data_IF_990369314190
#
_entry.id   IF_990369314190
#
_cell.length_a   1.000
_cell.length_b   1.000
_cell.length_c   1.000
_cell.angle_alpha   90.00
_cell.angle_beta   90.00
_cell.angle_gamma   90.00
#
_symmetry.space_group_name_H-M   'P 1'
#
loop_
_entity.id
_entity.type
_entity.pdbx_description
1 polymer ?
#
# COMPACT_ATOMS: atom_id res chain seq x y z
N UNK A 1 59.01 6.37 1.73
CA UNK A 1 57.97 5.74 0.78
C UNK A 1 57.78 4.01 1.11
N UNK A 2 56.95 4.28 2.10
CA UNK A 2 57.39 3.17 2.93
C UNK A 2 55.68 3.48 4.04
N UNK A 3 54.97 3.76 3.74
CA UNK A 3 53.53 3.94 4.25
C UNK A 3 52.27 4.02 3.34
N UNK A 4 52.21 2.78 2.44
CA UNK A 4 51.20 2.66 1.34
C UNK A 4 51.07 1.01 1.52
N UNK A 5 51.74 0.12 2.20
CA UNK A 5 51.66 -1.26 2.29
C UNK A 5 50.15 -1.99 3.52
N UNK A 6 49.41 -0.73 3.96
CA UNK A 6 48.85 -1.54 4.84
C UNK A 6 47.31 -0.72 4.72
N UNK A 7 46.85 -0.68 3.77
CA UNK A 7 44.93 -0.32 3.34
C UNK A 7 44.68 -1.63 3.27
N UNK A 8 44.98 -2.39 3.93
CA UNK A 8 44.16 -3.73 3.96
C UNK A 8 42.75 -2.92 5.13
N UNK A 9 41.44 -3.30 4.31
CA UNK A 9 40.31 -2.67 5.17
C UNK A 9 40.37 -2.70 6.51
N UNK A 10 40.76 -2.01 6.94
CA UNK A 10 41.10 -2.01 8.78
C UNK A 10 39.31 -2.05 9.44
N UNK A 11 38.72 -2.92 10.37
CA UNK A 11 37.59 -2.70 10.83
C UNK A 11 37.08 -1.62 11.43
N UNK A 12 38.13 -0.68 11.66
CA UNK A 12 37.57 0.13 12.19
C UNK A 12 37.54 1.86 11.22
N UNK A 13 38.14 1.85 10.18
CA UNK A 13 37.34 2.24 8.59
C UNK A 13 36.03 2.61 8.28
N UNK A 14 35.00 1.21 8.49
CA UNK A 14 34.38 1.27 8.17
C UNK A 14 32.88 1.86 9.34
N UNK A 15 33.35 2.12 10.49
CA UNK A 15 32.56 2.69 11.62
C UNK A 15 32.82 3.92 11.67
N UNK A 16 34.19 4.16 11.30
CA UNK A 16 34.33 5.58 11.44
C UNK A 16 33.29 7.09 11.10
N UNK A 17 33.19 8.01 11.33
CA UNK A 17 32.51 9.26 10.87
C UNK A 17 32.33 9.20 9.03
N UNK A 18 33.33 8.84 8.60
CA UNK A 18 33.05 8.54 7.14
C UNK A 18 31.58 7.59 6.60
N UNK A 19 31.81 6.39 7.05
CA UNK A 19 31.16 5.03 7.14
C UNK A 19 29.65 5.44 7.49
N UNK A 20 29.66 6.43 8.87
CA UNK A 20 28.32 7.00 9.00
C UNK A 20 27.76 7.94 7.78
N UNK A 21 28.10 8.88 7.57
CA UNK A 21 28.22 9.88 6.04
C UNK A 21 27.90 9.18 5.27
N UNK A 22 28.47 7.98 4.34
CA UNK A 22 28.07 7.31 3.64
C UNK A 22 26.64 6.44 3.43
N UNK A 23 26.42 5.57 4.31
CA UNK A 23 25.41 5.04 5.02
C UNK A 23 23.97 6.13 5.07
N UNK A 24 24.19 7.39 5.58
CA UNK A 24 23.34 8.84 5.66
C UNK A 24 23.23 9.11 4.52
N UNK A 25 24.43 9.12 3.51
CA UNK A 25 24.00 9.60 1.71
C UNK A 25 23.34 8.43 1.32
N UNK A 26 23.73 7.35 1.38
CA UNK A 26 22.84 6.37 0.67
C UNK A 26 21.16 5.98 0.80
N UNK A 27 21.18 5.98 2.59
CA UNK A 27 19.53 6.12 2.88
C UNK A 27 19.16 7.56 2.88
N UNK A 28 19.72 8.67 2.95
CA UNK A 28 18.79 10.04 1.96
C UNK A 28 18.35 9.47 0.49
N UNK A 29 19.21 8.87 -0.39
CA UNK A 29 19.29 9.04 -1.66
C UNK A 29 17.78 7.91 -1.67
N UNK A 30 18.04 6.87 -0.88
CA UNK A 30 17.42 6.03 -1.47
C UNK A 30 15.74 6.24 -0.75
N UNK A 31 15.56 7.06 -0.16
CA UNK A 31 14.30 7.66 0.97
C UNK A 31 13.65 8.18 -0.46
N UNK A 32 14.73 9.46 -1.10
CA UNK A 32 14.38 10.39 -2.14
C UNK A 32 13.67 9.54 -3.43
N UNK A 33 14.43 8.60 -3.14
CA UNK A 33 13.84 7.35 -4.59
C UNK A 33 12.65 7.41 -4.55
N UNK A 34 12.15 6.73 -2.99
CA UNK A 34 10.55 6.13 -2.69
C UNK A 34 9.61 7.21 -2.68
N UNK A 35 10.50 8.68 -2.54
CA UNK A 35 9.41 9.96 -2.92
C UNK A 35 8.82 10.09 -4.55
N UNK A 36 9.92 9.96 -5.12
CA UNK A 36 10.56 10.01 -6.47
C UNK A 36 8.68 9.18 -7.27
N UNK A 37 9.68 7.84 -7.07
CA UNK A 37 8.38 6.77 -6.88
C UNK A 37 6.87 7.10 -7.12
N UNK A 38 6.87 7.88 -5.69
CA UNK A 38 5.43 8.01 -5.25
C UNK A 38 4.72 9.02 -6.37
N UNK A 39 5.50 10.00 -6.95
CA UNK A 39 4.98 11.51 -7.60
C UNK A 39 5.11 10.50 -9.13
N UNK A 40 5.72 9.51 -9.47
CA UNK A 40 5.78 8.80 -10.45
C UNK A 40 4.28 7.58 -10.66
N UNK A 41 3.82 7.44 -9.39
CA UNK A 41 2.87 6.43 -9.05
C UNK A 41 1.27 6.73 -10.02
N UNK A 42 0.88 6.03 -10.73
CA UNK A 42 -0.29 6.66 -11.22
C UNK A 42 -1.33 7.06 -10.40
N UNK A 43 -2.51 8.43 -10.44
CA UNK A 43 -3.23 8.75 -9.43
C UNK A 43 -4.09 7.68 -8.81
N UNK A 44 -4.62 7.09 -10.13
CA UNK A 44 -6.01 5.83 -9.30
C UNK A 44 -5.67 4.76 -8.86
N UNK A 45 -3.71 4.81 -8.55
CA UNK A 45 -3.39 3.65 -7.34
C UNK A 45 -2.40 4.07 -7.14
N UNK A 46 -1.98 5.56 -6.67
CA UNK A 46 -1.51 6.04 -5.68
C UNK A 46 -2.33 5.96 -4.31
N UNK A 47 -0.60 5.69 -3.36
CA UNK A 47 -1.09 5.75 -1.97
C UNK A 47 -1.59 6.72 -0.92
N UNK A 48 -2.50 6.87 0.23
CA UNK A 48 -2.38 8.25 0.63
C UNK A 48 -1.12 8.31 0.96
N UNK A 49 -1.24 9.63 1.71
CA UNK A 49 0.42 10.19 2.78
C UNK A 49 0.55 9.27 3.61
N UNK A 50 -0.65 8.83 4.48
CA UNK A 50 -0.35 8.09 5.89
C UNK A 50 0.17 6.65 5.38
N UNK A 51 -0.65 6.48 4.15
CA UNK A 51 -0.57 4.57 4.19
C UNK A 51 1.02 4.83 3.69
N UNK A 52 1.82 5.79 2.91
CA UNK A 52 3.15 5.59 2.39
C UNK A 52 3.73 5.78 3.32
N UNK A 53 3.94 6.87 4.80
CA UNK A 53 4.39 6.98 5.85
C UNK A 53 4.49 5.46 6.44
N UNK A 54 3.24 4.87 6.77
CA UNK A 54 3.41 3.35 7.50
C UNK A 54 4.39 3.14 6.92
N UNK A 55 4.04 2.41 5.32
CA UNK A 55 4.89 1.16 4.38
C UNK A 55 6.40 2.08 4.65
N UNK A 56 6.97 3.11 4.44
CA UNK A 56 8.09 3.97 4.59
C UNK A 56 9.17 3.56 5.95
N UNK A 57 8.14 4.12 6.62
CA UNK A 57 8.81 3.74 8.44
C UNK A 57 9.21 2.16 8.94
N UNK A 58 8.56 1.09 8.17
CA UNK A 58 8.63 0.10 8.38
C UNK A 58 9.91 -0.66 7.85
N UNK A 59 10.28 0.21 6.57
CA UNK A 59 11.48 -0.23 5.79
C UNK A 59 12.76 0.31 6.06
N UNK A 60 12.26 1.42 6.61
CA UNK A 60 13.32 2.29 7.94
C UNK A 60 13.76 1.83 8.66
N UNK A 61 12.42 1.00 9.91
CA UNK A 61 12.85 0.29 10.58
C UNK A 61 13.95 -0.88 10.65
N UNK A 62 13.36 -1.50 9.39
CA UNK A 62 13.93 -3.00 8.84
C UNK A 62 15.39 -2.76 8.61
N UNK A 63 15.26 -1.72 7.67
CA UNK A 63 16.79 -1.08 7.27
C UNK A 63 17.57 -0.97 8.38
N UNK A 64 17.31 -0.52 9.64
CA UNK A 64 18.21 -0.28 10.87
C UNK A 64 18.38 -1.27 11.35
N UNK A 65 17.40 -2.41 12.05
CA UNK A 65 17.78 -3.95 12.12
C UNK A 65 18.74 -4.26 11.22
N UNK A 66 18.81 -4.66 9.72
CA UNK A 66 19.46 -5.48 9.38
C UNK A 66 21.35 -4.85 9.25
N UNK A 67 20.99 -3.39 9.17
CA UNK A 67 22.65 -2.80 9.71
C UNK A 67 23.11 -2.84 11.01
N UNK A 68 22.31 -3.02 12.01
CA UNK A 68 22.58 -3.41 13.47
C UNK A 68 23.19 -4.75 13.55
N UNK A 69 22.45 -5.44 12.99
CA UNK A 69 22.88 -7.28 12.77
C UNK A 69 23.81 -7.27 11.72
N UNK A 70 23.76 -6.58 11.02
CA UNK A 70 25.61 -6.56 10.15
C UNK A 70 26.55 -6.29 11.15
N UNK A 71 26.42 -4.87 11.42
CA UNK A 71 27.40 -4.21 12.31
C UNK A 71 28.26 -5.40 13.56
N UNK A 72 27.02 -6.03 14.10
CA UNK A 72 27.30 -7.06 15.57
C UNK A 72 27.98 -8.12 14.82
N UNK A 73 27.40 -8.97 13.56
CA UNK A 73 27.93 -10.36 12.77
C UNK A 73 29.59 -9.66 12.11
N UNK A 74 30.02 -8.76 11.91
CA UNK A 74 31.24 -8.60 11.69
C UNK A 74 31.74 -9.41 11.97
N UNK A 75 32.55 -9.04 13.01
CA UNK A 75 33.32 -9.33 13.98
C UNK A 75 33.14 -11.70 13.79
N UNK A 76 32.25 -11.72 13.39
CA UNK A 76 32.35 -13.11 13.39
C UNK A 76 33.05 -13.71 11.96
N UNK A 77 32.87 -13.38 11.37
CA UNK A 77 33.30 -13.54 10.25
C UNK A 77 34.94 -13.38 9.87
N UNK A 78 35.59 -14.52 9.75
CA UNK A 78 36.96 -14.32 9.32
C UNK A 78 37.37 -14.20 7.80
N UNK A 79 38.15 -13.45 7.63
CA UNK A 79 38.68 -12.49 6.62
C UNK A 79 38.60 -11.29 5.76
N UNK A 80 38.75 -11.50 4.52
CA UNK A 80 38.67 -9.75 4.19
C UNK A 80 37.25 -8.59 4.43
N UNK A 81 37.51 -8.11 5.14
CA UNK A 81 35.94 -7.27 5.67
C UNK A 81 35.08 -6.67 4.63
N UNK A 82 35.94 -6.71 3.52
CA UNK A 82 35.50 -5.82 2.15
C UNK A 82 34.59 -7.03 1.22
N UNK A 83 35.35 -7.83 1.64
CA UNK A 83 34.97 -9.47 0.24
C UNK A 83 33.37 -9.88 1.07
N UNK A 84 33.58 -9.82 2.46
CA UNK A 84 32.52 -10.62 3.28
C UNK A 84 31.21 -9.21 3.39
N UNK A 85 31.18 -8.34 3.61
CA UNK A 85 30.44 -6.92 3.31
C UNK A 85 30.04 -6.95 1.66
N UNK A 86 30.69 -7.25 0.93
CA UNK A 86 30.10 -7.07 -0.31
C UNK A 86 29.14 -8.73 -0.61
N UNK A 87 29.54 -9.59 -0.40
CA UNK A 87 28.77 -11.04 -0.34
C UNK A 87 27.48 -10.94 0.48
N UNK A 88 27.55 -10.65 1.80
CA UNK A 88 26.91 -10.85 2.73
C UNK A 88 25.52 -9.46 2.32
N UNK A 89 25.90 -8.58 1.56
CA UNK A 89 24.71 -7.84 0.78
C UNK A 89 24.32 -7.95 -0.11
N UNK A 90 25.20 -8.55 -1.28
CA UNK A 90 24.41 -8.86 -2.45
C UNK A 90 23.61 -10.51 -2.09
N UNK A 91 23.93 -11.11 -1.20
CA UNK A 91 23.29 -12.19 -0.66
C UNK A 91 21.68 -11.71 0.21
N UNK A 92 21.90 -10.69 0.65
CA UNK A 92 20.88 -9.46 1.15
C UNK A 92 19.62 -9.51 -0.18
N UNK A 93 19.88 -8.81 -0.90
CA UNK A 93 19.78 -8.25 -2.22
C UNK A 93 18.62 -9.18 -3.05
N UNK A 94 19.55 -10.60 -3.38
CA UNK A 94 19.18 -11.46 -4.28
C UNK A 94 18.20 -12.53 -3.16
N UNK A 95 19.05 -13.52 -1.82
CA UNK A 95 18.05 -14.58 -1.73
C UNK A 95 16.92 -13.58 -0.49
N UNK A 96 17.72 -12.55 0.41
CA UNK A 96 16.87 -12.01 0.96
C UNK A 96 15.50 -11.68 0.44
N UNK A 97 15.90 -10.33 -0.72
CA UNK A 97 14.36 -10.29 -1.45
C UNK A 97 13.35 -10.87 -1.82
N UNK A 98 13.75 -12.23 -2.11
CA UNK A 98 13.18 -12.95 -2.40
C UNK A 98 12.35 -14.01 -1.18
N UNK A 99 12.62 -13.69 -0.33
CA UNK A 99 12.41 -14.52 0.79
C UNK A 99 11.21 -13.73 1.49
N UNK A 100 11.80 -12.31 1.03
CA UNK A 100 10.70 -11.46 1.67
C UNK A 100 9.76 -11.68 0.69
N UNK A 101 9.46 -11.55 -0.31
CA UNK A 101 8.45 -11.65 -1.46
C UNK A 101 7.43 -12.56 -0.98
N UNK A 102 8.01 -13.84 -0.79
CA UNK A 102 7.48 -15.21 -0.57
C UNK A 102 6.81 -15.05 1.03
N UNK A 103 7.32 -14.25 1.83
CA UNK A 103 6.82 -14.34 3.21
C UNK A 103 6.09 -13.22 3.15
N UNK A 104 6.11 -12.00 2.52
CA UNK A 104 4.90 -11.09 2.17
C UNK A 104 3.46 -11.84 1.91
N UNK A 105 3.53 -12.41 0.56
CA UNK A 105 2.83 -13.31 0.17
C UNK A 105 2.09 -14.35 1.13
N UNK A 106 2.89 -14.93 1.66
CA UNK A 106 1.73 -16.27 2.31
C UNK A 106 2.07 -15.62 3.74
N UNK A 107 1.85 -14.40 4.65
CA UNK A 107 1.77 -13.82 5.11
C UNK A 107 -0.35 -13.07 4.89
N UNK A 108 -0.09 -12.27 3.57
CA UNK A 108 -1.14 -12.31 3.15
C UNK A 108 -2.12 -12.76 2.55
N UNK A 109 -1.51 -14.54 2.07
CA UNK A 109 -2.62 -15.27 2.21
C UNK A 109 -3.31 -16.04 3.36
N UNK A 110 -2.55 -16.18 4.78
CA UNK A 110 -2.81 -16.47 5.75
C UNK A 110 -3.57 -15.45 6.32
N UNK A 111 -3.27 -14.21 6.14
CA UNK A 111 -4.24 -13.16 7.16
C UNK A 111 -5.81 -13.22 6.09
N UNK A 112 -5.89 -13.42 4.91
CA UNK A 112 -7.26 -13.41 3.88
C UNK A 112 -7.91 -14.65 4.75
N UNK A 113 -7.18 -15.89 4.67
CA UNK A 113 -8.03 -17.02 4.79
C UNK A 113 -7.94 -17.18 6.45
N UNK A 114 -7.54 -16.41 7.37
CA UNK A 114 -8.48 -16.12 8.72
C UNK A 114 -8.59 -15.42 9.01
N UNK A 115 -8.98 -14.27 8.35
CA UNK A 115 -9.85 -12.85 8.49
C UNK A 115 -9.09 -11.94 9.45
N UNK A 116 -7.67 -12.47 9.63
CA UNK A 116 -6.72 -11.30 10.22
C UNK A 116 -6.65 -10.06 9.50
N UNK A 117 -7.28 -9.21 9.50
CA UNK A 117 -7.30 -7.82 9.26
C UNK A 117 -6.35 -6.81 9.42
N UNK A 118 -5.51 -7.14 10.70
CA UNK A 118 -4.25 -6.45 11.16
C UNK A 118 -3.34 -7.24 10.85
N UNK A 119 -3.10 -7.85 10.04
CA UNK A 119 -2.28 -8.57 9.29
C UNK A 119 -1.96 -8.17 7.78
N UNK A 120 -2.88 -7.42 7.10
CA UNK A 120 -3.55 -7.74 6.17
C UNK A 120 -2.42 -6.53 5.32
N UNK A 121 -0.90 -6.98 4.62
CA UNK A 121 0.32 -5.58 4.72
C UNK A 121 -0.67 -4.57 3.71
N UNK A 122 -0.65 -3.48 3.94
CA UNK A 122 -0.98 -2.43 2.66
C UNK A 122 -2.50 -2.17 3.31
N UNK A 123 -3.41 -2.55 4.65
CA UNK A 123 -4.58 -2.36 5.23
C UNK A 123 -4.46 -2.04 6.34
N UNK A 124 -4.69 -0.60 7.04
CA UNK A 124 -4.49 0.19 7.90
C UNK A 124 -5.63 0.86 8.91
N UNK A 125 -6.82 -0.04 8.90
CA UNK A 125 -7.73 0.80 8.82
C UNK A 125 -8.34 -0.23 10.79
N UNK A 126 -7.65 -1.32 10.82
CA UNK A 126 -7.84 -1.73 12.47
C UNK A 126 -6.37 -0.64 13.23
N UNK A 127 -7.13 -0.53 14.36
CA UNK A 127 -6.43 0.18 15.58
C UNK A 127 -4.83 -1.14 15.69
N UNK A 128 -3.64 -0.25 15.70
CA UNK A 128 -2.48 -1.12 16.10
C UNK A 128 -2.20 -1.99 14.66
N UNK A 129 -2.87 -1.96 13.71
CA UNK A 129 -2.26 -2.93 12.66
C UNK A 129 -0.88 -2.69 11.75
N UNK A 130 -0.36 -1.28 12.17
CA UNK A 130 0.97 -0.92 11.65
C UNK A 130 1.91 -1.43 12.90
N UNK A 131 1.69 -1.41 13.89
CA UNK A 131 2.35 -2.32 14.80
C UNK A 131 2.62 -3.87 14.77
N UNK A 132 1.58 -4.75 14.09
CA UNK A 132 1.43 -6.03 14.15
C UNK A 132 2.21 -6.20 12.59
N UNK A 133 2.15 -5.32 11.52
CA UNK A 133 2.66 -5.45 10.31
C UNK A 133 4.37 -5.38 10.71
N UNK A 134 4.34 -4.41 11.23
CA UNK A 134 6.02 -4.17 11.47
C UNK A 134 6.84 -5.03 12.58
N UNK A 135 6.03 -5.41 13.42
CA UNK A 135 6.54 -6.86 13.98
C UNK A 135 6.94 -8.03 13.22
N UNK A 136 5.73 -8.20 12.34
CA UNK A 136 5.80 -9.29 11.23
C UNK A 136 7.34 -9.07 10.46
N UNK A 137 7.10 -7.84 9.56
CA UNK A 137 8.33 -7.50 8.68
C UNK A 137 9.39 -7.77 9.38
N UNK A 138 9.85 -7.09 10.74
CA UNK A 138 11.02 -7.49 11.12
C UNK A 138 11.42 -9.21 11.82
N UNK A 139 10.04 -9.38 12.23
CA UNK A 139 10.71 -11.10 12.11
C UNK A 139 10.91 -11.94 10.68
N UNK A 140 10.07 -11.57 9.66
CA UNK A 140 10.39 -11.83 8.57
C UNK A 140 12.27 -11.45 8.14
N UNK A 141 12.67 -9.74 8.49
CA UNK A 141 13.64 -9.55 7.97
C UNK A 141 15.07 -10.32 9.30
N UNK A 142 15.00 -10.57 10.68
CA UNK A 142 15.43 -11.82 11.16
C UNK A 142 15.34 -13.20 10.55
N UNK A 143 14.33 -13.52 9.70
CA UNK A 143 14.55 -14.68 8.82
C UNK A 143 15.18 -15.12 7.69
N UNK A 144 15.59 -14.01 7.37
CA UNK A 144 15.91 -13.54 5.83
C UNK A 144 17.76 -13.67 6.37
N UNK A 145 17.77 -12.59 7.35
CA UNK A 145 19.22 -12.60 8.16
C UNK A 145 19.89 -13.69 8.77
N UNK A 146 19.20 -14.87 9.52
CA UNK A 146 19.58 -15.60 9.56
C UNK A 146 19.97 -16.78 8.70
N UNK A 147 18.62 -16.92 7.65
CA UNK A 147 19.28 -17.88 6.65
C UNK A 147 20.67 -17.54 5.62
N UNK A 148 20.53 -16.09 5.59
CA UNK A 148 21.37 -15.47 4.98
C UNK A 148 22.92 -16.25 5.39
N UNK A 149 23.01 -15.22 6.84
CA UNK A 149 23.88 -16.40 7.61
C UNK A 149 24.32 -17.50 7.81
N UNK A 150 23.42 -18.05 8.09
CA UNK A 150 23.38 -20.03 7.67
C UNK A 150 24.68 -20.13 6.49
N UNK A 151 24.11 -19.79 5.64
CA UNK A 151 24.02 -19.89 4.06
C UNK A 151 25.81 -19.05 3.79
N UNK A 152 26.17 -18.05 4.40
CA UNK A 152 27.68 -17.77 4.29
C UNK A 152 28.22 -18.32 4.93
N UNK A 153 28.14 -19.57 5.99
CA UNK A 153 28.99 -20.48 6.79
C UNK A 153 29.46 -21.69 6.12
N UNK A 154 28.94 -21.94 4.67
CA UNK A 154 29.39 -22.74 3.72
C UNK A 154 30.80 -22.30 2.51
N UNK A 155 31.38 -23.49 2.54
CA UNK A 155 32.48 -23.26 2.17
C UNK A 155 32.67 -23.01 0.54
N UNK A 156 31.64 -22.65 0.22
CA UNK A 156 31.32 -22.46 -1.61
C UNK A 156 32.22 -21.13 -1.77
N UNK A 157 31.66 -20.77 -1.26
CA UNK A 157 31.92 -18.61 -1.08
C UNK A 157 33.71 -18.68 -1.85
N UNK A 158 34.57 -19.64 -1.33
CA UNK A 158 35.97 -18.96 -1.80
C UNK A 158 35.87 -18.64 -3.33
N UNK A 159 35.22 -19.34 -4.03
CA UNK A 159 35.52 -19.67 -5.27
C UNK A 159 34.85 -17.93 -6.16
N UNK A 160 34.05 -17.80 -5.66
CA UNK A 160 32.96 -16.71 -5.70
C UNK A 160 33.40 -15.31 -5.51
N UNK A 161 34.16 -15.37 -4.21
CA UNK A 161 35.00 -13.95 -3.79
C UNK A 161 35.93 -13.82 -4.44
N UNK A 162 36.65 -14.89 -5.29
CA UNK A 162 38.22 -14.42 -6.15
C UNK A 162 37.50 -13.87 -7.29
N UNK A 163 36.13 -14.73 -8.11
CA UNK A 163 35.45 -14.28 -9.06
C UNK A 163 35.07 -12.71 -9.07
N UNK A 164 34.06 -12.31 -7.76
CA UNK A 164 33.86 -11.20 -7.73
C UNK A 164 35.06 -9.98 -7.50
N UNK A 165 36.23 -10.11 -6.81
CA UNK A 165 37.07 -9.13 -6.33
C UNK A 165 38.28 -9.45 -7.77
N UNK A 166 37.89 -10.42 -8.76
CA UNK A 166 39.09 -10.19 -9.70
C UNK A 166 39.08 -9.29 -10.83
N UNK A 167 38.30 -8.37 -11.14
CA UNK A 167 38.15 -7.18 -11.90
C UNK A 167 38.71 -6.04 -11.49
N UNK A 168 39.56 -5.77 -10.08
CA UNK A 168 39.83 -4.72 -9.90
C UNK A 168 40.96 -4.41 -8.85
N UNK A 169 42.69 -3.99 -9.96
CA UNK A 169 43.60 -3.86 -9.80
C UNK A 169 44.14 -3.37 -8.42
N UNK A 170 43.54 -2.14 -8.08
CA UNK A 170 43.27 -1.14 -7.39
C UNK A 170 42.68 -0.89 -6.53
N UNK A 171 43.43 -0.88 -4.90
CA UNK A 171 42.64 -1.32 -3.69
C UNK A 171 41.52 -0.26 -3.49
N UNK A 172 42.06 1.15 -4.25
CA UNK A 172 40.91 2.05 -3.68
C UNK A 172 39.39 2.01 -4.37
N UNK A 173 40.09 1.58 -5.75
CA UNK A 173 38.96 1.78 -6.66
C UNK A 173 38.15 0.57 -5.93
N UNK A 174 38.35 -0.73 -5.47
CA UNK A 174 37.65 -1.41 -5.09
C UNK A 174 36.78 -1.00 -4.06
N UNK A 175 37.90 -0.70 -3.05
CA UNK A 175 36.67 -0.01 -1.94
C UNK A 175 35.67 0.45 -2.03
N UNK A 176 35.98 2.31 -3.38
CA UNK A 176 35.12 2.64 -3.65
C UNK A 176 33.65 1.92 -4.48
N UNK A 177 34.29 0.98 -4.80
CA UNK A 177 32.95 0.24 -5.98
C UNK A 177 32.08 -0.56 -5.04
N UNK A 178 32.90 -1.35 -3.88
CA UNK A 178 32.51 -1.84 -3.36
C UNK A 178 31.44 -1.38 -1.74
N UNK A 179 31.70 -0.37 -1.56
CA UNK A 179 30.90 0.23 -0.40
C UNK A 179 29.80 1.16 -0.90
N UNK A 180 30.09 1.99 -1.83
CA UNK A 180 29.57 3.30 -2.23
C UNK A 180 28.37 2.52 -3.69
N UNK A 181 29.61 2.58 -5.04
CA UNK A 181 28.58 1.72 -6.48
C UNK A 181 27.71 1.35 -6.18
N UNK A 182 28.38 -0.18 -5.89
CA UNK A 182 27.21 -1.09 -5.93
C UNK A 182 25.92 -1.23 -4.57
N UNK A 183 26.40 -0.77 -3.27
CA UNK A 183 25.54 -0.52 -2.82
C UNK A 183 23.91 0.77 -2.95
N UNK A 184 24.57 1.82 -3.81
CA UNK A 184 23.81 2.36 -4.48
C UNK A 184 22.40 2.32 -5.16
N UNK A 185 22.99 1.59 -6.24
CA UNK A 185 22.14 0.94 -7.17
C UNK A 185 21.44 -0.18 -6.70
N UNK A 186 21.96 -1.07 -5.72
CA UNK A 186 21.08 -2.22 -5.30
C UNK A 186 20.37 -1.76 -4.05
N UNK A 187 20.50 -0.65 -3.13
CA UNK A 187 19.45 -0.37 -2.16
C UNK A 187 18.72 0.47 -3.02
N UNK A 188 18.62 1.14 -4.16
CA UNK A 188 17.62 2.07 -4.86
C UNK A 188 16.89 0.92 -5.11
N UNK A 189 17.21 -0.35 -5.96
CA UNK A 189 16.35 -1.29 -6.14
C UNK A 189 15.75 -2.24 -5.32
N UNK A 190 16.47 -2.54 -4.34
CA UNK A 190 15.69 -3.06 -2.90
C UNK A 190 14.88 -2.06 -2.11
N UNK A 191 14.62 -0.65 -2.35
CA UNK A 191 14.01 -0.19 -1.54
C UNK A 191 12.62 -0.08 -2.25
N UNK A 192 13.04 0.21 -3.68
CA UNK A 192 11.48 0.06 -5.02
C UNK A 192 11.15 -1.06 -4.81
N UNK A 193 11.58 -2.06 -5.24
CA UNK A 193 11.11 -3.72 -4.86
C UNK A 193 10.21 -3.81 -3.56
N UNK A 194 11.21 -3.91 -2.67
CA UNK A 194 10.08 -3.75 -1.24
C UNK A 194 8.93 -2.97 -1.07
N UNK A 195 9.19 -1.92 -1.58
CA UNK A 195 8.14 -1.15 -1.56
C UNK A 195 7.20 -1.35 -2.49
N UNK A 196 7.27 -2.12 -3.14
CA UNK A 196 6.15 -2.81 -4.60
C UNK A 196 5.64 -4.06 -3.98
N UNK A 197 6.66 -4.39 -2.83
CA UNK A 197 6.15 -5.99 -1.79
C UNK A 197 5.29 -5.68 -1.01
N UNK A 198 5.50 -4.69 -0.30
CA UNK A 198 4.30 -3.37 0.58
C UNK A 198 3.23 -2.93 0.47
N UNK A 199 2.94 -2.80 -1.27
CA UNK A 199 1.99 -2.06 -1.79
C UNK A 199 0.82 -2.54 -1.86
N UNK A 200 -0.54 -2.42 -1.61
CA UNK A 200 -1.46 -3.11 -1.78
C UNK A 200 -1.83 -2.93 -3.04
N UNK A 201 -1.67 -4.31 -4.10
CA UNK A 201 -2.15 -4.30 -5.23
C UNK A 201 -3.60 -4.94 -5.03
N UNK A 202 -4.57 -4.09 -4.32
CA UNK A 202 -6.05 -4.91 -3.97
C UNK A 202 -6.62 -4.48 -5.52
N UNK A 203 -7.10 -5.79 -6.57
CA UNK A 203 -7.78 -5.73 -7.45
C UNK A 203 -8.86 -5.39 -7.77
N UNK A 204 -9.32 -5.27 -5.91
CA UNK A 204 -11.10 -3.89 -6.23
C UNK A 204 -11.09 -2.63 -6.84
N UNK A 205 -9.80 -1.78 -6.68
CA UNK A 205 -9.60 -1.01 -7.67
C UNK A 205 -10.22 -0.88 -9.02
N UNK A 206 -9.15 -2.29 -9.56
CA UNK A 206 -10.09 -2.66 -10.96
C UNK A 206 -11.56 -2.45 -11.24
N UNK A 207 -12.35 -3.31 -10.20
CA UNK A 207 -13.44 -3.16 -9.69
C UNK A 207 -14.48 -1.99 -9.73
N UNK A 208 -13.57 -1.11 -8.55
CA UNK A 208 -14.29 0.39 -8.98
C UNK A 208 -13.89 1.50 -10.44
N UNK A 209 -12.72 1.24 -10.60
CA UNK A 209 -13.04 2.00 -12.10
C UNK A 209 -13.65 1.29 -13.20
N UNK A 210 -13.77 0.06 -12.90
CA UNK A 210 -15.07 -0.50 -14.07
C UNK A 210 -16.43 -0.34 -13.65
N UNK A 211 -16.52 -0.23 -11.92
CA UNK A 211 -17.83 0.49 -11.26
C UNK A 211 -17.83 1.89 -11.26
N UNK A 212 -17.19 2.43 -11.26
CA UNK A 212 -17.33 3.99 -11.94
C UNK A 212 -17.20 4.67 -13.13
N UNK A 213 -16.57 3.50 -14.00
CA UNK A 213 -16.08 3.66 -15.51
C UNK A 213 -17.42 3.17 -16.26
N UNK A 214 -18.68 3.22 -15.71
CA UNK A 214 -20.05 2.91 -16.09
C UNK A 214 -20.64 4.70 -16.52
N UNK A 215 -19.73 4.72 -17.94
CA UNK A 215 -20.24 5.29 -19.12
C UNK A 215 -20.06 7.68 -18.47
N UNK A 216 -19.26 8.00 -19.38
CA UNK A 216 -19.99 9.09 -19.88
C UNK A 216 -20.68 8.39 -21.06
N UNK A 217 -22.21 9.10 -20.78
CA UNK A 217 -23.15 8.20 -21.70
C UNK A 217 -22.52 9.11 -23.08
N UNK A 218 -22.21 7.90 -24.03
CA UNK A 218 -22.04 8.31 -25.12
C UNK A 218 -23.68 9.06 -25.96
N UNK A 219 -23.24 10.52 -26.47
CA UNK A 219 -24.01 11.48 -27.16
C UNK A 219 -25.66 10.62 -27.35
N UNK A 220 -25.51 9.30 -27.96
CA UNK A 220 -26.35 8.52 -28.37
C UNK A 220 -27.15 8.27 -27.64
N UNK A 221 -26.93 8.13 -26.31
CA UNK A 221 -27.30 7.43 -24.78
C UNK A 221 -28.68 8.32 -24.71
N UNK A 222 -28.04 10.03 -24.65
CA UNK A 222 -28.87 10.77 -23.71
C UNK A 222 -29.81 11.91 -24.64
N UNK A 223 -29.38 11.03 -26.04
CA UNK A 223 -30.17 11.37 -27.37
C UNK A 223 -31.61 10.19 -27.02
N UNK A 224 -31.20 8.90 -26.78
CA UNK A 224 -32.68 8.21 -26.73
C UNK A 224 -33.33 8.03 -25.29
N UNK A 225 -32.47 8.33 -24.34
CA UNK A 225 -33.36 8.96 -22.97
C UNK A 225 -34.48 10.17 -23.50
N UNK A 226 -33.67 10.98 -23.99
CA UNK A 226 -34.41 12.18 -24.49
C UNK A 226 -35.30 11.86 -25.21
N UNK A 227 -35.35 11.05 -26.22
CA UNK A 227 -36.83 10.84 -27.10
C UNK A 227 -37.53 10.22 -27.00
N UNK A 228 -37.23 8.89 -25.65
CA UNK A 228 -38.23 8.28 -24.99
C UNK A 228 -38.95 9.02 -24.07
N UNK A 229 -38.18 10.47 -23.17
CA UNK A 229 -39.07 10.66 -22.95
C UNK A 229 -39.81 11.69 -23.33
N UNK A 230 -39.51 12.76 -24.56
CA UNK A 230 -40.60 13.00 -25.45
C UNK A 230 -41.71 11.89 -26.05
N UNK A 231 -41.39 11.11 -25.90
CA UNK A 231 -42.49 10.14 -26.74
C UNK A 231 -43.54 9.76 -25.58
N UNK A 232 -42.83 9.37 -23.92
CA UNK A 232 -43.62 9.32 -23.39
C UNK A 232 -45.00 10.50 -22.47
N UNK A 233 -44.13 11.72 -22.99
CA UNK A 233 -45.10 12.84 -22.66
C UNK A 233 -45.78 13.13 -23.49
N UNK A 234 -45.72 12.91 -24.75
CA UNK A 234 -46.63 12.96 -26.02
C UNK A 234 -47.95 11.84 -26.07
N UNK A 235 -47.19 10.35 -25.86
CA UNK A 235 -48.20 9.75 -25.00
C UNK A 235 -49.52 9.30 -24.08
N UNK A 236 -48.74 10.56 -22.94
CA UNK A 236 -49.45 10.89 -21.98
C UNK A 236 -50.67 12.09 -22.70
N UNK A 237 -50.26 12.99 -23.05
CA UNK A 237 -50.89 13.55 -23.87
C UNK A 237 -52.20 13.48 -24.85
N UNK A 238 -51.73 12.73 -25.68
CA UNK A 238 -52.68 11.76 -26.15
C UNK A 238 -54.40 11.03 -25.57
N UNK A 239 -53.77 10.65 -24.26
CA UNK A 239 -54.44 10.09 -23.55
C UNK A 239 -55.51 11.16 -22.93
N UNK A 240 -54.95 11.89 -22.12
CA UNK A 240 -55.79 12.91 -21.69
C UNK A 240 -56.54 13.63 -22.50
N UNK A 241 -56.14 13.72 -23.63
CA UNK A 241 -57.26 14.51 -24.73
C UNK A 241 -57.96 13.77 -25.17
N UNK A 242 -58.22 12.40 -25.22
CA UNK A 242 -59.24 11.48 -25.38
C UNK A 242 -60.25 10.90 -24.14
N UNK A 243 -59.13 11.29 -23.33
CA UNK A 243 -60.70 10.79 -21.76
C UNK A 243 -61.30 12.46 -21.67
N UNK A 244 -60.97 13.59 -22.09
CA UNK A 244 -62.18 15.00 -22.31
C UNK A 244 -63.05 15.29 -22.60
N UNK A 245 -62.70 14.10 -23.86
CA UNK A 245 -64.04 14.23 -25.01
C UNK A 245 -65.34 13.01 -24.83
N UNK A 246 -64.81 12.27 -23.63
CA UNK A 246 -65.99 11.34 -23.24
C UNK A 246 -66.88 11.76 -21.88
N UNK A 247 -66.85 12.76 -21.50
CA UNK A 247 -67.56 13.14 -20.46
C UNK A 247 -68.92 13.84 -20.79
N UNK A 248 -69.40 13.74 -21.43
CA UNK A 248 -71.00 15.11 -21.47
C UNK A 248 -71.48 13.77 -22.42
N UNK A 249 -72.61 13.19 -21.42
CA UNK A 249 -73.50 12.15 -22.03
C UNK A 249 -74.67 11.88 -20.90
N UNK A 250 -75.48 12.82 -20.50
CA UNK A 250 -76.69 12.36 -19.42
C UNK A 250 -76.99 11.09 -18.67
N UNK A 251 -77.94 11.09 -17.65
CA UNK A 251 -79.12 10.60 -17.56
C UNK A 251 -79.43 9.30 -16.09
N UNK A 252 -80.08 9.69 -15.66
CA UNK A 252 -80.91 9.01 -14.50
C UNK A 252 -81.41 7.91 -14.48
N UNK A 253 -82.30 7.19 -13.17
CA UNK A 253 -81.84 6.78 -12.18
C UNK A 253 -82.33 5.03 -11.92
N UNK A 254 -82.02 4.64 -11.03
CA UNK A 254 -83.07 3.60 -10.04
C UNK A 254 -82.89 3.09 -8.71
N UNK A 255 -83.58 2.84 -7.76
CA UNK A 255 -83.75 2.78 -6.82
C UNK A 255 -83.34 1.28 -5.92
N UNK A 256 -83.11 0.77 -5.34
CA UNK A 256 -83.71 0.25 -3.73
C UNK A 256 -82.97 -0.27 -2.49
N UNK A 257 -82.87 -0.09 -1.67
CA UNK A 257 -83.22 -0.83 0.05
C UNK A 257 -82.10 -1.80 0.43
N UNK A 258 -81.85 -1.82 1.77
CA UNK A 258 -81.21 -1.41 2.63
C UNK A 258 -80.76 -2.77 3.45
N UNK A 259 -79.37 -2.87 4.30
CA UNK A 259 -79.41 -3.72 5.39
C UNK A 259 -77.96 -3.83 6.25
N UNK A 260 -77.52 -3.87 7.63
CA UNK A 260 -77.86 -3.43 8.62
C UNK A 260 -76.65 -3.72 9.25
N UNK A 261 -76.76 -3.18 10.51
CA UNK A 261 -75.42 -3.25 11.77
C UNK A 261 -74.22 -2.38 12.12
N UNK A 262 -74.46 -1.70 12.73
CA UNK A 262 -73.57 -1.41 14.13
C UNK A 262 -71.99 -1.65 14.37
N UNK A 263 -71.36 -0.56 15.02
CA UNK A 263 -71.23 -0.59 16.45
C UNK A 263 -69.58 0.19 15.98
N UNK A 264 -70.17 1.62 17.18
CA UNK A 264 -68.78 2.07 18.18
C UNK A 264 -67.77 2.42 17.94
N UNK A 265 -67.54 3.62 18.33
CA UNK A 265 -67.33 4.42 19.38
C UNK A 265 -65.78 4.41 19.79
N UNK A 266 -64.74 5.56 19.77
CA UNK A 266 -64.46 6.42 21.02
C UNK A 266 -63.75 7.45 20.72
N UNK A 267 -63.86 8.93 21.07
CA UNK A 267 -63.24 9.90 21.09
C UNK A 267 -62.04 10.11 21.85
N UNK A 268 -61.06 11.45 21.32
CA UNK A 268 -60.31 11.35 22.38
C UNK A 268 -59.73 12.48 23.91
N UNK A 269 -58.86 12.41 24.32
CA UNK A 269 -57.84 14.01 23.68
C UNK A 269 -56.54 14.15 23.86
N UNK A 270 -56.15 15.04 23.46
CA UNK A 270 -55.03 16.15 24.31
C UNK A 270 -53.60 16.09 24.66
N UNK A 271 -52.60 16.57 24.00
CA UNK A 271 -51.91 17.52 25.11
C UNK A 271 -51.06 18.67 24.51
N UNK A 272 -51.05 19.82 24.23
CA UNK A 272 -49.85 20.95 24.21
C UNK A 272 -49.04 20.95 24.95
N UNK A 273 -47.61 21.58 24.86
CA UNK A 273 -46.99 22.83 25.17
C UNK A 273 -45.74 22.75 24.47
N UNK A 274 -45.32 24.13 23.60
CA UNK A 274 -45.06 25.51 23.94
C UNK A 274 -43.15 25.40 24.62
N UNK A 275 -42.55 25.71 23.06
CA UNK A 275 -42.10 26.95 23.22
C UNK A 275 -40.32 26.86 23.77
N UNK A 276 -39.66 27.74 22.85
CA UNK A 276 -38.22 28.97 23.04
C UNK A 276 -37.59 28.74 24.39
N UNK A 277 -36.35 28.89 23.61
CA UNK A 277 -35.60 29.93 23.43
C UNK A 277 -33.61 29.75 23.41
N UNK A 278 -33.06 29.87 22.25
CA UNK A 278 -31.87 30.51 22.20
C UNK A 278 -30.77 31.04 22.99
N UNK A 279 -29.70 31.23 22.39
CA UNK A 279 -28.34 31.98 22.90
C UNK A 279 -27.30 30.62 23.18
N UNK A 280 -25.88 31.02 22.97
CA UNK A 280 -25.22 32.61 22.15
C UNK A 280 -24.21 31.40 21.51
N UNK A 281 -23.39 31.87 20.22
CA UNK A 281 -22.01 31.61 20.15
C UNK A 281 -21.34 32.85 20.63
N UNK A 282 -19.96 32.90 20.63
CA UNK A 282 -18.75 33.59 21.00
C UNK A 282 -17.52 33.32 20.46
N UNK A 283 -16.37 34.10 20.04
CA UNK A 283 -15.73 34.42 19.02
C UNK A 283 -14.73 33.58 20.29
#
# INVERSE_FOLDING_TARGET
NTQWSSLHCTKDSLTDVFGWFLQGLLAGIAFLCLIVKRFCEPPYVRRSWETWWYDTSKQGIGALVIHMTNVYLAPLFQGDPCTWYIINFLLDSTIGLFIIYVGIRVCQYLARTRHWDAINFGEYGAQKSWIYQTWIYIGLMAVVKLITTIFIQMDFWDNVKNFVLSPFSDPKIELAVVMLIIPFFVNMLIFWVTDNFLMRHTRKNKKRLQGNGAGDPSILQRVKVKYRSIRKESREKVVESESEALISGDDEPLVDSPTTTTSSLSVPPEQKVSQRQSVVGVA
#
